data_IF_102563232185
#
_entry.id   IF_102563232185
#
_cell.length_a   1.000
_cell.length_b   1.000
_cell.length_c   1.000
_cell.angle_alpha   90.00
_cell.angle_beta   90.00
_cell.angle_gamma   90.00
#
_symmetry.space_group_name_H-M   'P 1'
#
loop_
_entity.id
_entity.type
_entity.pdbx_description
1 polymer ?
#
# COMPACT_ATOMS: atom_id res chain seq x y z
N UNK A 1 21.00 3.70 -3.06
CA UNK A 1 22.33 3.76 -2.67
C UNK A 1 22.89 4.59 -3.61
N UNK A 2 24.18 6.01 -3.33
CA UNK A 2 24.69 6.80 -4.32
C UNK A 2 26.18 6.27 -3.99
N UNK A 3 26.88 6.45 -5.25
CA UNK A 3 28.08 6.54 -5.18
C UNK A 3 29.00 7.63 -4.38
N UNK A 4 30.14 7.91 -3.99
CA UNK A 4 30.89 9.13 -4.12
C UNK A 4 30.46 10.48 -5.36
N UNK A 5 30.15 9.50 -6.11
CA UNK A 5 30.31 10.83 -7.00
C UNK A 5 28.40 11.36 -7.33
N UNK A 6 27.71 10.48 -6.67
CA UNK A 6 26.54 10.93 -6.61
C UNK A 6 25.10 10.52 -7.52
N UNK A 7 25.78 8.73 -8.16
CA UNK A 7 25.20 8.40 -8.79
C UNK A 7 24.49 7.08 -8.15
N UNK A 8 23.07 7.29 -8.69
CA UNK A 8 22.26 6.06 -7.92
C UNK A 8 22.97 4.50 -8.73
N UNK A 9 23.28 3.42 -7.94
CA UNK A 9 24.07 2.23 -8.02
C UNK A 9 23.50 1.15 -7.99
N UNK A 10 22.26 1.12 -7.25
CA UNK A 10 21.02 0.23 -7.60
C UNK A 10 20.23 0.28 -8.66
N UNK A 11 20.00 -1.39 -8.89
CA UNK A 11 19.32 -1.23 -10.00
C UNK A 11 17.58 -0.96 -10.46
N UNK A 12 17.30 -0.95 -9.01
CA UNK A 12 15.93 -0.20 -8.84
C UNK A 12 15.77 -0.41 -7.27
N UNK A 13 14.88 0.75 -7.04
CA UNK A 13 14.15 0.55 -5.52
C UNK A 13 12.96 0.10 -4.91
N UNK A 14 13.09 -0.99 -4.15
CA UNK A 14 12.05 -1.87 -3.83
C UNK A 14 10.68 -1.32 -3.90
N UNK A 15 9.62 -1.80 -4.09
CA UNK A 15 8.52 -1.84 -2.88
C UNK A 15 7.96 -1.35 -1.89
N UNK A 16 8.00 -0.96 -0.98
CA UNK A 16 7.58 -1.28 0.70
C UNK A 16 5.98 -1.46 0.62
N UNK A 17 5.89 -2.04 1.98
CA UNK A 17 4.46 -2.69 2.15
C UNK A 17 3.75 -1.36 3.06
N UNK A 18 2.86 -0.93 2.55
CA UNK A 18 2.20 0.54 2.95
C UNK A 18 1.32 -0.09 4.73
N UNK A 19 1.75 -1.30 5.05
CA UNK A 19 0.96 -1.52 6.21
C UNK A 19 1.94 -1.63 7.49
N UNK A 20 3.42 -1.82 7.05
CA UNK A 20 4.16 -2.44 8.05
C UNK A 20 5.90 -1.96 7.89
N UNK A 21 6.06 -1.05 6.42
CA UNK A 21 7.13 -0.78 5.97
C UNK A 21 8.00 -1.92 5.50
N UNK A 22 8.01 -2.83 5.25
CA UNK A 22 9.11 -4.02 5.08
C UNK A 22 8.87 -3.92 3.40
N UNK A 23 10.34 -4.08 3.46
CA UNK A 23 10.62 -4.39 1.77
C UNK A 23 9.72 -5.56 1.25
N UNK A 24 9.43 -5.65 0.11
CA UNK A 24 8.67 -6.55 -0.70
C UNK A 24 9.61 -6.80 -1.62
N UNK A 25 9.83 -8.33 -1.41
CA UNK A 25 10.87 -9.13 -2.24
C UNK A 25 10.32 -9.13 -3.97
N UNK A 26 11.21 -9.22 -4.66
CA UNK A 26 10.92 -9.16 -6.59
C UNK A 26 10.21 -10.89 -6.30
N UNK A 27 10.45 -11.94 -5.42
CA UNK A 27 10.03 -13.18 -6.09
C UNK A 27 8.75 -13.31 -4.90
N UNK A 28 8.37 -12.43 -3.86
CA UNK A 28 7.22 -12.42 -3.06
C UNK A 28 5.82 -12.50 -3.88
N UNK A 29 5.80 -13.74 -4.77
CA UNK A 29 4.18 -13.99 -4.98
C UNK A 29 3.09 -13.82 -4.51
N UNK A 30 3.46 -14.03 -3.20
CA UNK A 30 1.90 -13.64 -2.13
C UNK A 30 1.53 -12.21 -2.05
N UNK A 31 2.64 -11.27 -2.26
CA UNK A 31 2.30 -9.66 -2.14
C UNK A 31 1.42 -9.69 -3.43
N UNK A 32 0.12 -8.33 -2.71
CA UNK A 32 -0.46 -7.99 -3.72
C UNK A 32 -0.40 -6.25 -3.46
N UNK A 33 -1.01 -5.31 -4.92
CA UNK A 33 -1.08 -4.34 -4.81
C UNK A 33 -2.60 -3.94 -5.38
N UNK A 34 -3.01 -3.11 -4.53
CA UNK A 34 -4.69 -3.20 -4.39
C UNK A 34 -4.69 -1.35 -4.58
N UNK A 35 -5.55 -1.35 -5.78
CA UNK A 35 -5.71 -0.33 -6.29
C UNK A 35 -7.41 0.80 -6.09
N UNK A 36 -7.41 1.46 -5.42
CA UNK A 36 -8.97 2.03 -5.39
C UNK A 36 -9.23 2.98 -5.93
N UNK A 37 -10.40 3.06 -6.58
CA UNK A 37 -10.82 3.97 -7.72
C UNK A 37 -10.79 5.09 -7.36
N UNK A 38 -10.40 6.35 -7.43
CA UNK A 38 -10.78 7.94 -7.16
C UNK A 38 -12.20 8.31 -7.64
N UNK A 39 -13.06 9.12 -6.84
CA UNK A 39 -14.39 9.29 -7.31
C UNK A 39 -14.85 10.77 -7.43
N UNK A 40 -15.36 11.17 -8.63
CA UNK A 40 -15.89 12.58 -8.86
C UNK A 40 -16.82 13.23 -7.90
N UNK A 41 -17.24 13.96 -8.18
CA UNK A 41 -18.30 14.58 -7.49
C UNK A 41 -19.57 14.12 -7.14
N UNK A 42 -20.05 13.35 -8.97
CA UNK A 42 -20.65 13.05 -9.48
C UNK A 42 -21.20 11.66 -9.06
N UNK A 43 -19.64 11.19 -7.79
CA UNK A 43 -19.79 9.67 -7.37
C UNK A 43 -19.50 8.91 -8.90
N UNK A 44 -18.64 9.45 -9.88
CA UNK A 44 -18.23 8.38 -11.10
C UNK A 44 -16.79 7.91 -10.33
N UNK A 45 -16.18 6.37 -11.16
CA UNK A 45 -14.67 6.42 -11.09
C UNK A 45 -14.18 7.44 -12.08
N UNK A 46 -12.74 7.78 -11.45
CA UNK A 46 -12.03 8.82 -12.16
C UNK A 46 -10.77 7.83 -13.26
N UNK A 47 -11.09 7.35 -14.22
CA UNK A 47 -10.34 6.59 -15.00
C UNK A 47 -8.76 6.53 -14.93
N UNK A 48 -7.97 5.96 -14.52
CA UNK A 48 -6.57 6.34 -14.45
C UNK A 48 -6.11 6.28 -12.78
N UNK A 49 -6.74 7.31 -11.94
CA UNK A 49 -6.69 7.65 -10.75
C UNK A 49 -7.07 6.97 -9.37
N UNK A 50 -5.78 5.94 -9.35
CA UNK A 50 -5.92 5.03 -8.09
C UNK A 50 -5.35 5.49 -7.06
N UNK A 51 -5.63 5.10 -5.68
CA UNK A 51 -4.97 4.79 -4.41
C UNK A 51 -4.73 3.55 -4.45
N UNK A 52 -3.29 3.76 -4.05
CA UNK A 52 -2.68 2.24 -4.40
C UNK A 52 -2.18 1.86 -2.49
N UNK A 53 -2.38 0.80 -2.58
CA UNK A 53 -1.89 -0.11 -1.24
C UNK A 53 -1.13 -1.27 -1.82
N UNK A 54 0.42 -1.18 -0.93
CA UNK A 54 0.94 -2.87 -1.33
C UNK A 54 0.87 -3.34 0.00
N UNK A 55 0.44 -4.91 0.02
CA UNK A 55 0.46 -5.69 0.83
C UNK A 55 1.32 -6.34 1.17
N UNK A 56 2.52 -6.97 1.72
CA UNK A 56 2.99 -8.25 1.75
C UNK A 56 2.64 -9.34 1.86
N UNK A 57 3.44 -10.24 1.25
CA UNK A 57 2.64 -11.31 1.77
C UNK A 57 2.71 -11.87 3.20
N UNK A 58 3.34 -11.73 3.97
CA UNK A 58 3.64 -12.43 5.43
C UNK A 58 2.29 -11.65 6.32
N UNK A 59 2.00 -10.40 6.18
CA UNK A 59 0.50 -9.71 6.35
C UNK A 59 -0.94 -10.49 5.67
N UNK A 60 -0.66 -11.03 4.38
CA UNK A 60 -1.61 -11.67 4.13
C UNK A 60 -1.92 -13.02 4.83
N UNK A 61 -0.34 -13.73 5.20
CA UNK A 61 -0.57 -14.96 5.40
C UNK A 61 -0.87 -14.84 6.90
N UNK A 62 -0.43 -14.05 7.92
CA UNK A 62 -0.97 -13.79 9.19
C UNK A 62 -2.63 -13.58 9.17
N UNK A 63 -3.32 -13.22 8.23
CA UNK A 63 -4.78 -12.84 8.27
C UNK A 63 -5.11 -11.14 8.95
N UNK A 64 -3.84 -10.40 9.03
CA UNK A 64 -3.81 -8.94 9.05
C UNK A 64 -4.13 -8.01 8.47
N UNK A 65 -4.45 -8.55 6.76
CA UNK A 65 -4.26 -7.50 5.68
C UNK A 65 -5.79 -7.18 5.98
N UNK A 66 -6.87 -7.53 6.41
CA UNK A 66 -8.24 -6.73 6.22
C UNK A 66 -8.15 -5.45 7.71
N UNK A 67 -8.04 -5.88 8.55
CA UNK A 67 -7.29 -4.88 9.21
C UNK A 67 -6.51 -3.75 9.16
N UNK A 68 -5.02 -4.08 8.77
CA UNK A 68 -4.39 -3.17 7.83
C UNK A 68 -5.04 -2.34 6.90
N UNK A 69 -5.75 -2.83 6.23
CA UNK A 69 -6.36 -1.70 5.00
C UNK A 69 -7.36 -1.40 6.03
N UNK A 70 -8.06 -1.38 6.58
CA UNK A 70 -8.95 -0.83 6.91
C UNK A 70 -8.41 0.97 7.74
N UNK A 71 -7.05 0.32 8.92
CA UNK A 71 -6.54 1.59 9.24
C UNK A 71 -5.94 2.31 8.33
N UNK A 72 -5.18 1.47 7.03
CA UNK A 72 -4.84 3.10 5.67
C UNK A 72 -5.92 3.10 5.55
N UNK A 73 -6.64 3.01 4.52
CA UNK A 73 -7.95 3.27 3.51
C UNK A 73 -8.50 4.60 4.95
N UNK A 74 -9.18 4.43 6.22
CA UNK A 74 -9.25 5.39 7.24
C UNK A 74 -8.43 6.65 7.23
N UNK A 75 -7.09 6.20 7.40
CA UNK A 75 -6.27 7.46 7.26
C UNK A 75 -6.32 8.21 6.34
N UNK A 76 -6.66 7.50 4.88
CA UNK A 76 -6.79 8.24 3.24
C UNK A 76 -8.23 8.65 3.31
N UNK A 77 -8.58 8.66 4.51
CA UNK A 77 -10.01 9.38 4.58
C UNK A 77 -10.99 8.58 3.43
N UNK A 78 -10.83 7.81 3.12
CA UNK A 78 -11.66 6.59 2.01
C UNK A 78 -12.84 6.07 3.14
N UNK A 79 -12.69 6.04 4.30
CA UNK A 79 -13.42 5.44 4.94
C UNK A 79 -13.91 6.63 6.18
N UNK A 80 -15.20 5.59 7.21
CA UNK A 80 -14.88 6.69 8.35
C UNK A 80 -15.89 5.74 9.27
N UNK A 81 -15.28 5.93 10.38
CA UNK A 81 -16.15 5.08 11.50
C UNK A 81 -15.91 3.48 11.66
N UNK A 82 -15.16 3.17 10.64
CA UNK A 82 -14.68 1.58 10.11
C UNK A 82 -14.15 1.09 11.20
N UNK A 83 -12.71 1.56 11.97
CA UNK A 83 -11.99 1.38 12.17
C UNK A 83 -11.26 1.85 13.79
N UNK A 84 -10.92 1.31 14.62
CA UNK A 84 -10.59 2.05 15.96
C UNK A 84 -9.37 1.43 16.26
N UNK A 85 -8.70 2.58 16.66
CA UNK A 85 -7.15 2.34 17.25
C UNK A 85 -7.66 2.03 19.09
N UNK A 86 -8.55 2.24 19.66
CA UNK A 86 -8.83 1.88 20.53
C UNK A 86 -9.79 0.08 20.55
N UNK A 87 -8.38 -1.13 20.85
CA UNK A 87 -9.24 -2.39 20.60
C UNK A 87 -9.78 -2.64 22.36
#
# INVERSE_FOLDING_TARGET
MENDKGQLVELYVPRKCSATNTIIKSKDHASVQINIAKVDEEGRAIPGEYITYALSGDVRARGEADDALNRLAQNDGLMKNVWSYSR
#
